data_IF_612827977322
#
_entry.id   IF_612827977322
#
_cell.length_a   1.000
_cell.length_b   1.000
_cell.length_c   1.000
_cell.angle_alpha   90.00
_cell.angle_beta   90.00
_cell.angle_gamma   90.00
#
_symmetry.space_group_name_H-M   'P 1'
#
loop_
_entity.id
_entity.type
_entity.pdbx_description
1 polymer ?
#
# COMPACT_ATOMS: atom_id res chain seq x y z
N UNK A 1 -5.64 -7.76 -45.95
CA UNK A 1 -4.42 -8.06 -45.51
C UNK A 1 -3.54 -6.91 -44.58
N UNK A 2 -3.77 -5.51 -45.33
CA UNK A 2 -2.66 -4.27 -44.50
C UNK A 2 -3.77 -3.86 -43.39
N UNK A 3 -4.92 -3.67 -43.04
CA UNK A 3 -5.42 -3.21 -42.29
C UNK A 3 -5.56 -3.01 -41.28
N UNK A 4 -5.47 -4.57 -40.98
CA UNK A 4 -5.06 -5.45 -39.96
C UNK A 4 -3.65 -5.12 -38.94
N UNK A 5 -2.78 -5.20 -39.97
CA UNK A 5 -1.36 -4.54 -39.47
C UNK A 5 -1.12 -2.45 -39.58
N UNK A 6 -1.55 -2.26 -39.86
CA UNK A 6 -1.65 -1.04 -39.58
C UNK A 6 -2.75 -0.30 -38.41
N UNK A 7 -3.54 -1.52 -37.77
CA UNK A 7 -4.54 -1.32 -36.89
C UNK A 7 -3.26 -1.53 -35.41
N UNK A 8 -3.22 -2.56 -35.69
CA UNK A 8 -2.04 -3.10 -34.21
C UNK A 8 -0.94 -1.83 -34.49
N UNK A 9 -0.14 -1.77 -35.73
CA UNK A 9 0.99 -0.51 -35.67
C UNK A 9 0.41 0.67 -34.64
N UNK A 10 -0.79 1.00 -34.99
CA UNK A 10 -1.21 2.10 -34.51
C UNK A 10 -1.81 2.29 -33.09
N UNK A 11 -2.42 1.11 -32.56
CA UNK A 11 -2.68 0.47 -31.26
C UNK A 11 -0.72 0.02 -30.30
N UNK A 12 -0.33 0.00 -31.07
CA UNK A 12 1.32 -0.67 -30.15
C UNK A 12 1.68 1.24 -29.70
N UNK A 13 1.79 2.11 -31.17
CA UNK A 13 2.20 3.34 -30.73
C UNK A 13 1.52 4.50 -29.73
N UNK A 14 -0.04 4.20 -29.95
CA UNK A 14 -0.71 4.87 -28.85
C UNK A 14 -0.45 4.34 -27.66
N UNK A 15 -0.12 2.67 -27.07
CA UNK A 15 -0.06 2.09 -25.93
C UNK A 15 1.59 2.61 -25.35
N UNK A 16 2.69 2.94 -26.61
CA UNK A 16 3.80 3.40 -26.35
C UNK A 16 3.55 4.70 -25.57
N UNK A 17 3.09 5.79 -26.49
CA UNK A 17 3.00 7.19 -26.45
C UNK A 17 2.36 7.92 -25.29
N UNK A 18 0.53 6.99 -24.88
CA UNK A 18 0.48 7.11 -23.12
C UNK A 18 1.51 6.39 -22.55
N UNK A 19 1.83 5.51 -22.30
CA UNK A 19 3.30 5.13 -21.07
C UNK A 19 4.15 5.88 -21.02
N UNK A 20 4.74 6.52 -22.15
CA UNK A 20 5.30 7.93 -22.19
C UNK A 20 5.14 8.63 -21.27
N UNK A 21 4.11 9.76 -21.60
CA UNK A 21 3.21 10.42 -21.04
C UNK A 21 2.69 10.23 -19.56
N UNK A 22 2.81 9.06 -19.19
CA UNK A 22 2.25 8.63 -17.76
C UNK A 22 3.30 9.01 -17.27
N UNK A 23 4.94 8.46 -17.83
CA UNK A 23 6.23 8.68 -16.52
C UNK A 23 6.94 10.12 -16.95
N UNK A 24 6.29 10.61 -17.67
CA UNK A 24 7.10 12.03 -18.38
C UNK A 24 6.34 12.98 -16.52
N UNK A 25 4.84 12.51 -16.54
CA UNK A 25 4.36 12.93 -15.41
C UNK A 25 4.54 12.68 -14.18
N UNK A 26 4.79 11.45 -14.11
CA UNK A 26 5.29 10.98 -12.96
C UNK A 26 6.33 11.43 -12.02
N UNK A 27 7.51 11.84 -13.29
CA UNK A 27 8.84 11.85 -13.27
C UNK A 27 8.90 13.77 -12.31
N UNK A 28 7.97 14.49 -13.24
CA UNK A 28 7.60 16.07 -13.00
C UNK A 28 7.09 16.13 -11.42
N UNK A 29 6.52 15.41 -11.38
CA UNK A 29 5.77 15.45 -9.66
C UNK A 29 7.06 15.00 -8.65
N UNK A 30 7.55 14.08 -8.99
CA UNK A 30 8.68 13.79 -8.45
C UNK A 30 9.88 14.71 -8.06
N UNK A 31 9.96 14.95 -9.34
CA UNK A 31 10.93 16.83 -9.23
C UNK A 31 10.88 17.74 -8.48
N UNK A 32 9.34 17.97 -8.35
CA UNK A 32 8.77 19.00 -7.72
C UNK A 32 9.05 18.49 -6.39
N UNK A 33 8.41 17.32 -5.64
CA UNK A 33 8.46 17.05 -4.73
C UNK A 33 9.57 16.77 -4.12
N UNK A 34 10.51 16.97 -4.81
CA UNK A 34 12.29 17.21 -4.10
C UNK A 34 12.70 18.22 -4.06
N UNK A 35 12.65 19.44 -5.43
CA UNK A 35 12.14 20.60 -5.21
C UNK A 35 12.03 21.11 -3.51
N UNK A 36 10.68 20.50 -3.55
CA UNK A 36 10.06 21.19 -2.03
C UNK A 36 10.76 20.55 -1.04
N UNK A 37 11.23 19.59 -1.06
CA UNK A 37 11.68 19.09 0.41
C UNK A 37 13.34 19.58 0.40
N UNK A 38 14.02 20.07 -0.40
CA UNK A 38 15.30 20.84 -0.14
C UNK A 38 15.09 22.13 -0.14
N UNK A 39 14.10 22.62 -0.50
CA UNK A 39 13.89 24.10 -0.47
C UNK A 39 13.42 24.64 0.91
N UNK A 40 12.20 23.50 1.41
CA UNK A 40 11.84 23.45 3.02
C UNK A 40 12.95 22.74 4.30
N UNK A 41 13.66 21.64 3.14
CA UNK A 41 14.72 21.18 4.80
C UNK A 41 15.22 22.45 5.75
N UNK A 42 15.25 23.64 6.35
CA UNK A 42 16.15 24.24 6.75
C UNK A 42 15.13 24.80 7.61
N UNK A 43 13.54 24.20 7.42
CA UNK A 43 12.31 24.67 8.21
C UNK A 43 11.81 22.94 8.64
N UNK A 44 11.94 21.77 7.93
CA UNK A 44 11.69 20.66 7.99
C UNK A 44 12.49 20.22 9.51
N UNK A 45 13.41 20.08 8.92
CA UNK A 45 14.35 19.29 9.91
C UNK A 45 14.36 19.98 11.29
N UNK A 46 14.77 20.78 11.50
CA UNK A 46 13.92 21.58 13.24
C UNK A 46 12.87 21.14 13.70
N UNK A 47 12.03 21.07 12.78
CA UNK A 47 10.42 20.88 13.19
C UNK A 47 10.04 19.12 13.70
N UNK A 48 10.39 18.55 12.44
CA UNK A 48 10.81 16.91 12.69
C UNK A 48 11.55 16.66 13.83
N UNK A 49 12.66 16.95 13.99
CA UNK A 49 13.44 16.88 15.05
C UNK A 49 12.81 17.24 16.73
N UNK A 50 12.00 18.35 16.87
CA UNK A 50 11.25 18.81 18.03
C UNK A 50 10.25 18.30 17.90
N UNK A 51 9.49 17.43 16.97
CA UNK A 51 8.25 16.54 17.72
C UNK A 51 8.59 15.66 18.05
N UNK A 52 9.91 14.87 17.73
CA UNK A 52 10.43 13.85 18.75
C UNK A 52 11.13 13.74 19.71
N UNK A 53 11.53 15.29 19.85
CA UNK A 53 12.29 15.68 21.47
C UNK A 53 10.78 15.73 22.63
N UNK A 54 9.64 15.90 22.23
CA UNK A 54 8.45 16.22 22.71
C UNK A 54 7.73 15.19 22.73
N UNK A 55 8.09 13.62 23.61
CA UNK A 55 7.74 12.64 24.04
C UNK A 55 7.65 12.32 25.37
N UNK A 56 7.17 13.23 26.33
CA UNK A 56 6.87 12.68 27.98
C UNK A 56 5.97 11.59 27.71
N UNK A 57 6.34 10.33 28.50
CA UNK A 57 5.44 8.94 28.85
C UNK A 57 4.25 9.60 29.59
N UNK A 58 3.10 9.87 29.75
CA UNK A 58 2.07 9.22 30.01
C UNK A 58 0.62 9.80 29.59
N UNK A 59 -0.51 8.59 29.73
CA UNK A 59 -1.76 8.32 29.45
C UNK A 59 -2.46 8.82 28.54
N UNK A 60 -3.61 9.16 27.84
CA UNK A 60 -4.67 8.82 26.94
C UNK A 60 -5.04 10.13 26.27
N UNK A 61 -6.22 9.91 25.67
CA UNK A 61 -6.48 10.78 24.76
C UNK A 61 -7.62 12.45 24.67
N UNK A 62 -7.44 12.88 24.20
CA UNK A 62 -8.72 14.21 23.86
C UNK A 62 -9.15 14.63 22.65
N UNK A 63 -10.26 14.89 22.24
CA UNK A 63 -10.90 15.24 21.22
C UNK A 63 -10.66 16.89 20.81
N UNK A 64 -10.20 17.47 20.19
CA UNK A 64 -11.10 19.02 19.66
C UNK A 64 -10.89 19.38 18.02
N UNK A 65 -12.01 19.97 17.95
CA UNK A 65 -12.43 20.54 16.48
C UNK A 65 -11.84 21.46 15.87
N UNK A 66 -11.98 21.78 14.72
CA UNK A 66 -12.06 23.41 13.66
C UNK A 66 -11.34 24.18 14.08
N UNK A 67 -11.10 24.83 13.07
CA UNK A 67 -11.18 26.33 12.14
C UNK A 67 -10.17 26.22 10.85
N UNK A 68 -10.48 26.79 9.76
CA UNK A 68 -10.70 27.04 8.79
C UNK A 68 -10.03 28.29 8.14
N UNK A 69 -9.20 28.95 7.63
CA UNK A 69 -9.56 29.99 6.59
C UNK A 69 -8.37 29.53 5.14
N UNK A 70 -8.46 29.33 4.44
CA UNK A 70 -9.46 29.82 2.94
C UNK A 70 -8.39 30.69 2.40
N UNK A 71 -8.74 30.73 1.08
CA UNK A 71 -7.87 30.81 -0.22
C UNK A 71 -7.39 29.61 -0.87
N UNK A 72 -8.20 29.02 -1.53
CA UNK A 72 -8.73 28.68 -3.09
C UNK A 72 -7.71 29.47 -3.79
N UNK A 73 -7.73 28.40 -5.26
CA UNK A 73 -8.58 27.45 -5.93
C UNK A 73 -7.45 26.01 -6.77
N UNK A 74 -7.91 25.21 -6.56
CA UNK A 74 -8.64 24.57 -7.42
C UNK A 74 -7.90 24.22 -8.51
N UNK A 75 -7.57 23.27 -9.44
CA UNK A 75 -7.92 21.66 -9.36
C UNK A 75 -6.64 21.01 -9.91
N UNK A 76 -6.41 19.32 -9.47
CA UNK A 76 -6.75 18.36 -8.67
C UNK A 76 -5.45 17.02 -8.44
N UNK A 77 -5.45 16.69 -7.47
CA UNK A 77 -4.62 15.29 -7.47
C UNK A 77 -5.00 14.34 -6.04
N UNK A 78 -6.21 14.89 -5.81
CA UNK A 78 -6.30 14.20 -4.16
C UNK A 78 -7.62 13.21 -4.16
N UNK A 79 -7.75 12.98 -5.73
CA UNK A 79 -9.15 11.46 -5.54
C UNK A 79 -8.40 10.35 -5.41
N UNK A 80 -7.33 10.27 -5.58
CA UNK A 80 -6.47 9.09 -5.35
C UNK A 80 -5.65 8.90 -3.50
N UNK A 81 -5.11 9.91 -3.42
CA UNK A 81 -4.97 9.95 -1.78
C UNK A 81 -6.01 9.95 -0.87
N UNK A 82 -7.43 10.90 -1.00
CA UNK A 82 -8.49 10.52 -0.50
C UNK A 82 -8.78 8.76 -0.24
N UNK A 83 -9.09 8.21 -1.56
CA UNK A 83 -8.89 6.98 -1.44
C UNK A 83 -8.15 6.28 -0.48
N UNK A 84 -7.07 6.13 -1.00
CA UNK A 84 -5.91 5.47 -0.04
C UNK A 84 -6.12 5.57 1.62
N UNK A 85 -6.27 6.77 1.80
CA UNK A 85 -6.24 7.61 3.14
C UNK A 85 -7.41 6.72 3.66
N UNK A 86 -8.72 6.69 2.88
CA UNK A 86 -10.05 6.58 4.05
C UNK A 86 -10.29 4.60 3.67
N UNK A 87 -9.45 4.04 3.09
CA UNK A 87 -9.30 2.69 3.66
C UNK A 87 -8.90 2.41 4.54
N UNK A 88 -7.44 2.92 4.75
CA UNK A 88 -7.31 2.96 6.68
C UNK A 88 -7.73 3.65 7.22
N UNK A 89 -9.22 4.17 6.84
CA UNK A 89 -10.18 4.35 8.07
C UNK A 89 -10.96 3.32 8.02
N UNK A 90 -11.48 2.83 6.70
CA UNK A 90 -12.47 1.91 6.60
C UNK A 90 -12.10 0.37 7.43
N UNK A 91 -11.41 0.41 8.44
CA UNK A 91 -10.92 -0.94 8.63
C UNK A 91 -12.01 -1.85 8.93
N UNK A 92 -11.58 -3.13 8.65
CA UNK A 92 -12.51 -4.60 8.82
C UNK A 92 -13.08 -4.18 10.78
N UNK A 93 -13.59 -4.43 11.16
CA UNK A 93 -13.49 -4.94 12.79
C UNK A 93 -12.98 -6.20 13.12
N UNK A 94 -12.39 -6.37 14.45
CA UNK A 94 -10.93 -6.96 15.15
C UNK A 94 -11.77 -8.58 14.39
N UNK A 95 -12.92 -8.83 14.60
CA UNK A 95 -13.21 -10.44 14.11
C UNK A 95 -12.72 -11.05 12.77
N UNK A 96 -13.32 -10.17 12.02
CA UNK A 96 -13.13 -10.43 10.52
C UNK A 96 -11.48 -10.02 9.71
N UNK A 97 -10.47 -9.46 10.68
CA UNK A 97 -9.40 -9.25 10.45
C UNK A 97 -8.34 -10.40 10.52
N UNK A 98 -7.82 -10.96 9.30
CA UNK A 98 -6.34 -11.89 9.67
C UNK A 98 -5.46 -11.53 9.76
N UNK A 99 -4.83 -12.18 10.90
CA UNK A 99 -3.32 -11.86 11.81
C UNK A 99 -2.48 -12.75 11.85
N UNK A 100 -2.57 -14.29 10.71
CA UNK A 100 -2.15 -15.28 10.31
C UNK A 100 -1.23 -15.27 9.17
N UNK A 101 -2.01 -14.93 8.33
CA UNK A 101 -1.15 -14.30 6.75
C UNK A 101 -0.94 -13.42 5.93
N UNK A 102 -2.09 -12.41 7.01
CA UNK A 102 -2.12 -10.70 6.62
C UNK A 102 -1.27 -10.07 7.16
N UNK A 103 -1.16 -8.70 6.59
CA UNK A 103 -0.65 -7.41 7.64
C UNK A 103 -1.69 -7.20 8.87
N UNK A 104 -0.77 -6.47 9.46
CA UNK A 104 -1.04 -6.30 11.29
C UNK A 104 -0.58 -4.95 11.68
N UNK A 105 -1.05 -4.58 12.58
CA UNK A 105 -0.18 -2.99 13.23
C UNK A 105 0.41 -3.64 14.30
N UNK A 106 1.78 -3.21 14.67
CA UNK A 106 2.34 -3.53 15.92
C UNK A 106 2.24 -2.58 16.33
N UNK A 107 1.90 -2.47 17.55
CA UNK A 107 1.58 -1.50 18.81
C UNK A 107 3.34 -1.32 19.05
N UNK A 108 4.01 -1.96 19.22
CA UNK A 108 5.44 -1.66 20.14
C UNK A 108 6.54 -1.01 18.73
N UNK A 109 6.33 -1.28 17.77
CA UNK A 109 6.93 -0.17 16.69
C UNK A 109 6.43 0.95 16.06
N UNK A 110 5.24 0.69 16.94
CA UNK A 110 4.56 1.95 15.72
C UNK A 110 4.05 2.05 14.01
N UNK A 111 4.27 0.34 13.88
CA UNK A 111 4.17 0.41 12.62
C UNK A 111 3.62 -1.06 11.74
N UNK A 112 2.75 -1.22 10.35
CA UNK A 112 2.25 -2.30 9.34
C UNK A 112 3.47 -3.42 10.04
N UNK A 113 3.60 -4.43 9.67
CA UNK A 113 3.96 -5.66 9.74
C UNK A 113 3.44 -7.05 9.28
N UNK A 114 4.28 -7.48 8.08
CA UNK A 114 3.74 -9.11 7.52
C UNK A 114 5.01 -10.23 8.28
N UNK A 115 3.71 -10.84 8.95
CA UNK A 115 5.27 -11.82 9.73
C UNK A 115 6.34 -10.37 10.75
N UNK A 116 7.44 -11.27 10.74
CA UNK A 116 8.46 -9.71 11.40
C UNK A 116 8.64 -8.62 10.49
N UNK A 117 8.55 -8.70 9.55
CA UNK A 117 8.65 -7.32 8.38
C UNK A 117 7.57 -6.09 8.41
N UNK A 118 8.39 -5.09 8.14
CA UNK A 118 7.74 -4.07 8.10
C UNK A 118 7.60 -4.02 6.68
N UNK A 119 5.85 -2.83 6.93
CA UNK A 119 5.30 -2.70 5.74
C UNK A 119 5.36 -1.07 5.12
N UNK A 120 5.64 -0.92 4.55
CA UNK A 120 5.62 0.71 4.06
C UNK A 120 4.81 0.91 2.65
N UNK A 121 4.31 2.05 2.96
CA UNK A 121 3.56 2.55 1.70
C UNK A 121 4.00 4.01 0.85
N UNK A 122 4.16 3.71 -0.37
CA UNK A 122 4.95 4.78 -0.79
C UNK A 122 4.52 4.98 -2.31
N UNK A 123 3.92 6.03 -2.90
CA UNK A 123 3.12 6.49 -4.22
C UNK A 123 2.69 5.68 -4.67
N UNK A 124 1.66 5.39 -3.79
CA UNK A 124 0.52 4.05 -4.20
C UNK A 124 0.74 2.65 -4.38
N UNK A 125 1.94 2.49 -3.95
CA UNK A 125 2.35 0.89 -4.03
C UNK A 125 2.76 0.65 -2.31
N UNK A 126 2.28 -0.81 -1.66
CA UNK A 126 2.81 -1.66 -0.93
C UNK A 126 4.38 -1.55 -1.29
N UNK A 127 5.01 -1.69 -0.10
CA UNK A 127 6.96 -1.64 -0.31
C UNK A 127 6.96 -2.98 1.07
N UNK A 128 7.38 -4.16 1.08
CA UNK A 128 8.06 -4.95 1.73
C UNK A 128 9.37 -5.31 0.80
N UNK A 129 10.48 -5.98 1.92
CA UNK A 129 11.46 -6.36 1.79
C UNK A 129 12.24 -5.96 0.32
N UNK A 130 12.02 -4.74 0.20
CA UNK A 130 12.57 -3.83 -1.00
C UNK A 130 11.99 -4.25 -2.80
N UNK A 131 10.41 -4.84 -2.34
CA UNK A 131 10.09 -5.27 -3.50
C UNK A 131 8.72 -4.26 -3.25
N UNK A 132 8.19 -3.94 -4.55
CA UNK A 132 7.08 -2.77 -4.34
C UNK A 132 6.12 -3.87 -5.42
N UNK A 133 4.39 -3.63 -4.50
CA UNK A 133 3.06 -4.37 -5.11
C UNK A 133 2.71 -3.10 -5.57
N UNK A 134 1.29 -3.20 -6.38
CA UNK A 134 0.55 -2.44 -6.67
C UNK A 134 -0.49 -2.25 -5.90
N UNK A 135 -1.29 -1.07 -5.26
CA UNK A 135 -1.83 -0.76 -4.07
C UNK A 135 -3.23 -1.22 -5.34
N UNK A 136 -3.71 -2.10 -4.34
CA UNK A 136 -5.42 -2.63 -4.96
C UNK A 136 -6.51 -2.92 -3.89
N UNK A 137 -7.67 -2.98 -4.36
CA UNK A 137 -8.64 -3.86 -3.59
C UNK A 137 -8.43 -5.03 -3.57
N UNK A 138 -8.48 -5.66 -4.43
CA UNK A 138 -8.11 -7.19 -4.19
C UNK A 138 -6.88 -7.53 -3.16
N UNK A 139 -5.99 -6.82 -3.78
CA UNK A 139 -4.77 -7.76 -2.84
C UNK A 139 -4.58 -6.68 -1.46
N UNK A 140 -5.32 -5.51 -1.04
CA UNK A 140 -5.72 -4.98 0.33
C UNK A 140 -6.69 -6.37 0.80
N UNK A 141 -7.66 -6.95 0.35
CA UNK A 141 -8.73 -7.15 0.61
C UNK A 141 -8.13 -8.81 1.53
N UNK A 142 -7.37 -9.17 0.40
CA UNK A 142 -6.35 -10.21 0.74
C UNK A 142 -5.31 -10.51 1.94
N UNK A 143 -4.84 -9.21 1.95
CA UNK A 143 -3.55 -8.93 3.30
C UNK A 143 -4.04 -8.43 4.44
N UNK A 144 -5.55 -8.01 4.19
CA UNK A 144 -6.41 -7.99 5.82
C UNK A 144 -7.44 -8.77 6.17
N UNK A 145 -8.26 -9.13 5.25
CA UNK A 145 -9.28 -9.60 5.79
C UNK A 145 -8.84 -11.47 5.62
N UNK A 146 -10.41 -12.14 6.54
CA UNK A 146 -10.15 -13.76 6.21
C UNK A 146 -10.72 -14.44 5.49
N UNK A 147 -11.57 -13.46 4.34
CA UNK A 147 -12.31 -13.80 3.36
C UNK A 147 -12.50 -12.50 2.68
N UNK A 148 -11.58 -13.08 1.41
CA UNK A 148 -10.98 -11.74 0.73
C UNK A 148 -12.01 -11.92 -0.13
N UNK A 149 -12.14 -10.71 -0.72
CA UNK A 149 -13.38 -10.30 -1.75
C UNK A 149 -13.27 -9.87 -2.83
N UNK A 150 -13.31 -10.62 -4.03
CA UNK A 150 -13.42 -10.45 -5.84
C UNK A 150 -11.46 -9.87 -5.90
N UNK A 151 -10.70 -11.07 -5.33
CA UNK A 151 -9.32 -10.51 -6.25
C UNK A 151 -9.19 -10.87 -7.53
N UNK A 152 -8.09 -10.05 -8.22
CA UNK A 152 -7.65 -10.61 -9.34
C UNK A 152 -6.98 -11.60 -9.67
N UNK A 153 -6.37 -12.23 -10.72
CA UNK A 153 -5.14 -12.93 -10.70
C UNK A 153 -3.70 -12.60 -10.20
N UNK A 154 -4.11 -11.01 -10.96
CA UNK A 154 -2.90 -10.49 -10.45
C UNK A 154 -2.80 -9.71 -8.85
N UNK A 155 -3.93 -10.14 -8.40
CA UNK A 155 -3.74 -9.25 -6.56
C UNK A 155 -3.21 -10.49 -6.12
N UNK A 156 -3.82 -12.03 -6.66
CA UNK A 156 -3.07 -13.31 -5.98
C UNK A 156 -1.84 -13.97 -6.30
N UNK A 157 -1.51 -13.33 -7.60
CA UNK A 157 0.01 -13.66 -7.65
C UNK A 157 1.10 -12.35 -7.22
N UNK A 158 0.27 -11.32 -6.29
CA UNK A 158 1.31 -10.05 -5.68
C UNK A 158 0.99 -10.79 -4.04
N UNK A 159 -0.01 -11.53 -4.17
CA UNK A 159 -0.01 -11.92 -2.46
C UNK A 159 0.80 -13.15 -2.07
N UNK A 160 0.66 -14.39 -3.33
CA UNK A 160 1.64 -15.04 -3.01
C UNK A 160 3.17 -14.88 -3.32
N UNK A 161 4.01 -14.06 -3.73
CA UNK A 161 5.13 -13.54 -4.24
C UNK A 161 5.33 -12.79 -2.39
N UNK A 162 4.44 -12.29 -1.90
CA UNK A 162 4.21 -11.13 -0.41
C UNK A 162 4.39 -11.97 0.61
N UNK A 163 3.91 -13.46 0.03
CA UNK A 163 3.48 -14.64 1.27
C UNK A 163 4.95 -15.78 1.21
N UNK A 164 5.24 -15.37 -0.03
CA UNK A 164 6.76 -16.34 -0.24
C UNK A 164 8.15 -15.47 0.29
N UNK A 165 8.07 -14.37 0.19
CA UNK A 165 9.09 -13.43 0.30
C UNK A 165 9.04 -13.20 1.88
N UNK A 166 7.88 -12.96 2.30
CA UNK A 166 7.57 -12.92 4.29
C UNK A 166 7.58 -14.19 5.43
N UNK A 167 7.89 -15.01 4.49
CA UNK A 167 7.55 -16.47 4.84
C UNK A 167 6.73 -16.79 6.04
N UNK A 168 5.79 -15.90 6.13
CA UNK A 168 4.75 -15.83 6.89
C UNK A 168 3.63 -17.01 7.22
N UNK A 169 3.56 -17.48 6.40
CA UNK A 169 2.90 -18.68 5.70
C UNK A 169 3.78 -20.09 6.57
N UNK A 170 4.90 -20.16 6.40
CA UNK A 170 5.34 -21.51 7.30
C UNK A 170 6.06 -20.92 9.01
N UNK A 171 6.05 -22.22 8.99
CA UNK A 171 6.88 -22.33 10.24
C UNK A 171 8.25 -22.71 10.56
N UNK A 172 9.00 -22.50 11.55
CA UNK A 172 10.12 -22.47 11.50
C UNK A 172 10.77 -23.51 11.19
N UNK A 173 9.88 -24.84 11.47
CA UNK A 173 10.60 -26.28 10.82
C UNK A 173 10.41 -26.20 8.86
N UNK A 174 9.93 -25.50 8.39
CA UNK A 174 9.76 -25.07 6.82
C UNK A 174 8.52 -25.75 6.75
N UNK A 175 7.60 -26.20 7.85
CA UNK A 175 6.48 -26.87 6.76
C UNK A 175 5.36 -25.62 7.10
N UNK A 176 4.02 -25.75 6.02
CA UNK A 176 2.94 -24.72 5.76
C UNK A 176 2.38 -24.69 7.96
N UNK A 177 2.27 -23.65 7.85
CA UNK A 177 1.18 -23.42 9.01
C UNK A 177 -0.04 -23.18 8.58
N UNK A 178 -0.92 -24.29 9.13
CA UNK A 178 -2.36 -24.81 8.40
C UNK A 178 -3.58 -23.98 9.52
N UNK A 179 -4.37 -24.07 8.85
CA UNK A 179 -5.39 -23.37 9.44
C UNK A 179 -6.71 -23.73 9.18
N UNK A 180 -7.94 -23.31 10.23
CA UNK A 180 -9.35 -23.62 9.72
C UNK A 180 -10.32 -22.84 8.95
N UNK A 181 -9.74 -21.77 8.37
CA UNK A 181 -10.20 -20.65 7.98
C UNK A 181 -10.51 -20.50 7.13
N UNK A 182 -11.08 -19.76 6.53
CA UNK A 182 -11.84 -20.32 4.87
C UNK A 182 -10.49 -19.91 3.62
N UNK A 183 -9.97 -18.75 4.04
CA UNK A 183 -8.80 -18.07 3.07
C UNK A 183 -7.05 -19.26 3.13
N UNK A 184 -7.56 -20.16 4.60
CA UNK A 184 -6.35 -20.74 4.58
C UNK A 184 -6.93 -22.39 3.07
N UNK A 185 -7.59 -22.70 3.25
CA UNK A 185 -8.56 -23.84 2.45
C UNK A 185 -8.53 -23.01 0.91
N UNK A 186 -8.92 -21.91 0.79
CA UNK A 186 -9.30 -21.12 -0.69
C UNK A 186 -8.03 -20.77 -1.28
N UNK A 187 -7.39 -19.99 0.12
CA UNK A 187 -6.09 -18.89 -1.31
C UNK A 187 -4.62 -19.50 -0.78
N UNK A 188 -4.07 -19.75 0.89
CA UNK A 188 -3.11 -20.23 1.00
C UNK A 188 -2.75 -21.73 0.95
N UNK A 189 -3.63 -22.33 0.80
CA UNK A 189 -3.42 -23.84 0.77
C UNK A 189 -2.67 -24.28 -0.81
N UNK A 190 -3.01 -24.09 -1.83
CA UNK A 190 -3.08 -23.91 -2.75
C UNK A 190 -1.97 -23.20 -3.42
N UNK A 191 -0.86 -23.17 -2.53
CA UNK A 191 0.46 -22.14 -2.81
C UNK A 191 1.34 -23.64 -2.50
N UNK A 192 0.81 -24.72 -2.14
CA UNK A 192 1.49 -26.18 -1.68
C UNK A 192 1.30 -27.26 -2.28
N UNK A 193 0.25 -27.52 -3.12
CA UNK A 193 -0.63 -28.56 -4.33
C UNK A 193 -0.11 -28.04 -5.91
#
# INVERSE_FOLDING_TARGET
MNKEKALLENLIESKKNIKRKIMEMKRGIIDSDNYCRDVFKPIIEPLSTRREKNIPCNSQPADQKNSEASCTSDEDDDELNSSFANFFNKRPTLKRYDKSYGMHYDNASGSYKIGDHIVTFSHGNLQLLNRYYPWTLGLWSLLCEKEPKNPTIEDMESYYDILKTSRVHLKADGKPKTSKFHKWATVVKPLYE
#
